data_IF_411992907605
#
_entry.id   IF_411992907605
#
_cell.length_a   1.000
_cell.length_b   1.000
_cell.length_c   1.000
_cell.angle_alpha   90.00
_cell.angle_beta   90.00
_cell.angle_gamma   90.00
#
_symmetry.space_group_name_H-M   'P 1'
#
loop_
_entity.id
_entity.type
_entity.pdbx_description
1 polymer ?
#
# COMPACT_ATOMS: atom_id res chain seq x y z
N UNK A 1 -2.70 21.40 22.00
CA UNK A 1 -3.38 20.31 20.88
C UNK A 1 -2.82 20.94 19.82
N UNK A 2 -2.11 20.45 18.88
CA UNK A 2 -1.79 21.44 17.61
C UNK A 2 -2.71 21.36 16.56
N UNK A 3 -3.30 22.47 16.17
CA UNK A 3 -4.20 22.75 14.97
C UNK A 3 -3.98 21.98 13.63
N UNK A 4 -2.73 21.54 13.68
CA UNK A 4 -2.64 20.58 11.74
C UNK A 4 -2.14 18.96 12.06
N UNK A 5 -3.27 18.54 13.14
CA UNK A 5 -3.33 17.66 13.33
C UNK A 5 -4.50 16.92 12.60
N UNK A 6 -5.27 16.72 11.34
CA UNK A 6 -6.52 16.33 10.66
C UNK A 6 -7.34 15.11 10.63
N UNK A 7 -6.03 13.98 11.23
CA UNK A 7 -6.78 13.01 11.33
C UNK A 7 -7.36 12.53 12.71
N UNK A 8 -7.20 13.44 13.54
CA UNK A 8 -8.18 13.21 15.02
C UNK A 8 -9.54 12.02 15.15
N UNK A 9 -10.28 12.43 13.50
CA UNK A 9 -12.01 11.84 13.62
C UNK A 9 -11.57 10.34 13.30
N UNK A 10 -10.12 9.98 12.77
CA UNK A 10 -9.73 8.78 12.42
C UNK A 10 -8.49 7.60 13.40
N UNK A 11 -8.47 8.73 14.92
CA UNK A 11 -7.82 8.02 16.31
C UNK A 11 -9.66 7.31 16.51
N UNK A 12 -8.90 6.09 16.75
CA UNK A 12 -9.96 4.87 17.79
C UNK A 12 -10.31 5.85 18.87
N UNK A 13 -11.42 5.80 19.71
CA UNK A 13 -11.79 6.14 21.14
C UNK A 13 -10.84 5.69 21.90
N UNK A 14 -10.56 6.31 22.90
CA UNK A 14 -9.50 5.66 24.19
C UNK A 14 -9.00 7.16 24.29
N UNK A 15 -8.23 6.81 25.63
CA UNK A 15 -7.48 8.06 26.50
C UNK A 15 -6.56 7.98 26.68
N UNK A 16 -5.69 6.75 25.91
CA UNK A 16 -4.05 6.53 25.33
C UNK A 16 -3.62 6.49 24.05
N UNK A 17 -2.53 6.74 23.81
CA UNK A 17 -2.14 6.26 22.37
C UNK A 17 -0.95 5.19 22.45
N UNK A 18 -0.92 3.85 22.20
CA UNK A 18 0.46 3.82 22.26
C UNK A 18 1.28 3.67 21.51
N UNK A 19 2.97 3.66 22.32
CA UNK A 19 3.56 3.89 21.58
C UNK A 19 4.45 3.75 20.72
N UNK A 20 3.97 2.92 19.79
CA UNK A 20 3.90 2.94 18.50
C UNK A 20 2.97 3.76 17.54
N UNK A 21 2.33 3.89 17.81
CA UNK A 21 1.32 4.92 17.31
C UNK A 21 1.49 6.16 17.30
N UNK A 22 1.97 6.82 18.71
CA UNK A 22 2.79 7.77 18.83
C UNK A 22 3.81 7.99 18.00
N UNK A 23 4.60 7.16 18.04
CA UNK A 23 5.98 7.61 17.43
C UNK A 23 5.10 7.45 15.58
N UNK A 24 4.46 6.61 15.31
CA UNK A 24 4.36 6.64 13.61
C UNK A 24 3.47 8.44 13.60
N UNK A 25 2.99 8.56 14.65
CA UNK A 25 1.65 10.10 14.02
C UNK A 25 3.09 11.10 14.37
N UNK A 26 4.13 11.25 15.37
CA UNK A 26 4.78 12.47 15.61
C UNK A 26 5.70 12.86 14.70
N UNK A 27 6.47 11.49 14.33
CA UNK A 27 7.63 11.61 13.35
C UNK A 27 7.31 11.50 12.02
N UNK A 28 7.77 12.32 11.20
CA UNK A 28 7.26 13.18 10.00
C UNK A 28 7.72 12.06 8.92
N UNK A 29 8.70 11.67 9.09
CA UNK A 29 9.83 10.20 8.31
C UNK A 29 8.82 9.22 8.22
N UNK A 30 7.66 9.20 9.00
CA UNK A 30 6.29 7.97 9.07
C UNK A 30 5.63 8.01 7.69
N UNK A 31 5.53 9.36 7.71
CA UNK A 31 4.43 10.16 6.79
C UNK A 31 4.80 10.07 5.17
N UNK A 32 6.00 10.59 5.39
CA UNK A 32 6.89 10.36 4.26
C UNK A 32 7.30 9.37 3.40
N UNK A 33 7.60 8.22 4.22
CA UNK A 33 8.03 6.52 3.84
C UNK A 33 7.15 5.58 3.78
N UNK A 34 7.43 4.75 2.87
CA UNK A 34 6.65 3.33 2.89
C UNK A 34 6.89 2.73 3.93
N UNK A 35 6.55 1.77 4.75
CA UNK A 35 7.14 0.92 5.79
C UNK A 35 6.08 0.13 6.63
N UNK A 36 6.28 -1.23 7.09
CA UNK A 36 5.89 -2.18 7.24
C UNK A 36 6.10 -2.16 9.17
N UNK A 37 4.85 -2.42 9.85
CA UNK A 37 4.65 -2.80 10.87
C UNK A 37 4.95 -4.16 11.25
N UNK A 38 5.49 -4.67 11.83
CA UNK A 38 5.91 -5.99 12.62
C UNK A 38 6.31 -6.19 14.06
N UNK A 39 5.46 -7.25 14.83
CA UNK A 39 5.26 -6.94 16.41
C UNK A 39 6.15 -5.83 16.94
N UNK A 40 5.15 -4.56 16.78
CA UNK A 40 5.56 -3.23 17.52
C UNK A 40 6.67 -2.81 17.04
N UNK A 41 7.49 -2.69 16.00
CA UNK A 41 8.57 -2.50 15.34
C UNK A 41 8.43 -2.15 13.98
N UNK A 42 8.78 -0.70 13.51
CA UNK A 42 8.31 -0.14 12.29
C UNK A 42 9.86 0.32 11.53
N UNK A 43 9.71 -0.60 10.36
CA UNK A 43 10.90 -0.65 9.55
C UNK A 43 10.75 0.53 8.10
N UNK A 44 11.33 1.31 7.81
CA UNK A 44 10.90 2.01 6.38
C UNK A 44 12.02 1.56 5.36
N UNK A 45 10.67 1.27 4.36
CA UNK A 45 11.12 0.65 2.75
C UNK A 45 11.24 1.55 2.10
N UNK A 46 12.91 1.09 1.27
CA UNK A 46 12.20 1.51 0.23
C UNK A 46 12.07 0.54 -0.90
N UNK A 47 12.15 1.21 -2.17
CA UNK A 47 10.54 0.96 -3.30
C UNK A 47 11.49 -1.32 -3.53
N UNK A 48 12.24 -1.90 -3.29
CA UNK A 48 13.15 -2.79 -4.03
C UNK A 48 12.62 -3.65 -2.37
N UNK A 49 12.60 -3.13 -1.45
CA UNK A 49 12.20 -3.73 -0.23
C UNK A 49 10.55 -3.95 0.18
N UNK A 50 10.19 -2.55 -0.64
CA UNK A 50 8.75 -2.73 -0.48
C UNK A 50 7.95 -3.73 -1.36
N UNK A 51 8.42 -3.81 -2.49
CA UNK A 51 8.13 -4.97 -3.66
C UNK A 51 8.11 -6.33 -2.92
N UNK A 52 9.43 -6.31 -2.03
CA UNK A 52 9.42 -7.97 -2.05
C UNK A 52 8.69 -8.29 -0.84
N UNK A 53 8.18 -7.23 0.18
CA UNK A 53 7.11 -7.71 1.26
C UNK A 53 6.03 -7.25 0.80
N UNK A 54 5.55 -6.93 -0.04
CA UNK A 54 3.82 -6.73 -0.97
C UNK A 54 3.60 -8.06 -1.41
N UNK A 55 5.56 -9.03 -2.20
CA UNK A 55 5.14 -10.03 -2.87
C UNK A 55 4.94 -11.10 -1.70
N UNK A 56 5.30 -11.20 -0.42
CA UNK A 56 5.26 -12.02 0.81
C UNK A 56 4.99 -11.06 1.92
N UNK A 57 4.00 -10.58 2.33
CA UNK A 57 3.56 -9.94 3.48
C UNK A 57 4.10 -10.76 5.13
N UNK A 58 4.49 -10.28 5.69
CA UNK A 58 5.20 -10.96 7.23
C UNK A 58 3.55 -11.07 8.05
N UNK A 59 3.30 -12.38 8.61
CA UNK A 59 2.13 -12.45 9.43
C UNK A 59 2.55 -11.95 10.39
N UNK A 60 1.18 -11.09 10.81
CA UNK A 60 1.43 -10.40 12.33
C UNK A 60 1.82 -8.82 11.72
N UNK A 61 1.88 -8.61 10.02
CA UNK A 61 2.53 -7.04 9.23
C UNK A 61 1.28 -6.41 9.24
N UNK A 62 1.24 -4.84 9.61
CA UNK A 62 0.91 -4.11 8.41
C UNK A 62 1.66 -3.47 7.43
N UNK A 63 1.40 -3.35 5.91
CA UNK A 63 2.40 -2.60 5.39
C UNK A 63 1.22 -1.23 4.75
N UNK A 64 2.23 0.08 5.21
CA UNK A 64 1.77 1.14 4.52
C UNK A 64 2.31 1.36 3.06
N UNK A 65 1.74 1.96 2.02
CA UNK A 65 2.07 2.32 0.80
C UNK A 65 1.35 3.79 1.00
N UNK A 66 2.96 4.61 1.35
CA UNK A 66 2.57 5.93 1.20
C UNK A 66 2.09 6.63 -0.54
N UNK A 67 1.61 7.34 -0.64
CA UNK A 67 1.21 8.28 -2.09
C UNK A 67 1.24 10.28 -1.61
N UNK A 68 1.22 10.53 -2.62
CA UNK A 68 1.13 12.04 -2.52
C UNK A 68 0.28 12.72 -2.19
N UNK A 69 -0.73 12.17 -1.59
CA UNK A 69 -2.06 12.79 -1.02
C UNK A 69 -2.46 13.52 0.12
N UNK A 70 -2.77 12.20 1.02
CA UNK A 70 -2.89 12.38 2.84
C UNK A 70 -2.29 12.42 3.41
N UNK A 71 -2.12 13.30 4.27
CA UNK A 71 -0.96 13.47 5.43
C UNK A 71 -1.66 11.86 6.42
N UNK A 72 -1.09 11.64 6.94
CA UNK A 72 -1.48 10.09 8.06
C UNK A 72 -2.57 9.32 7.75
N UNK A 73 -3.03 8.91 6.17
CA UNK A 73 -3.87 7.89 5.68
C UNK A 73 -3.69 6.53 6.57
N UNK A 74 -2.40 5.88 7.03
CA UNK A 74 -2.44 5.00 7.86
C UNK A 74 -2.55 4.46 8.98
N UNK A 75 -3.58 6.13 9.93
CA UNK A 75 -4.09 6.13 11.07
C UNK A 75 -5.18 5.26 11.24
N UNK A 76 -6.06 5.23 9.91
CA UNK A 76 -7.59 4.06 9.90
C UNK A 76 -6.55 2.25 9.59
N UNK A 77 -5.86 2.55 9.44
CA UNK A 77 -5.30 1.00 9.17
C UNK A 77 -4.27 0.88 10.10
N UNK A 78 -3.94 1.01 11.59
CA UNK A 78 -3.26 0.51 12.79
C UNK A 78 -4.13 -0.39 13.52
N UNK A 79 -5.50 -0.60 13.25
CA UNK A 79 -5.85 -1.41 13.56
C UNK A 79 -5.79 -2.73 12.92
N UNK A 80 -5.68 -3.12 12.29
CA UNK A 80 -5.30 -4.16 11.13
C UNK A 80 -4.05 -4.58 11.12
N UNK A 81 -4.10 -6.21 11.06
CA UNK A 81 -3.18 -6.94 10.99
C UNK A 81 -2.86 -8.06 10.18
N UNK A 82 -2.11 -8.74 9.16
CA UNK A 82 -1.80 -9.43 8.30
C UNK A 82 -1.77 -11.06 9.24
N UNK A 83 -2.93 -11.67 8.35
CA UNK A 83 -2.80 -13.36 9.00
C UNK A 83 -2.09 -14.01 7.98
N UNK A 84 -2.09 -15.22 7.90
CA UNK A 84 -2.08 -16.41 7.09
C UNK A 84 -2.45 -16.44 5.93
N UNK A 85 -4.03 -16.06 6.01
CA UNK A 85 -4.48 -16.04 5.01
C UNK A 85 -4.41 -14.46 4.21
N UNK A 86 -5.12 -13.62 5.11
CA UNK A 86 -5.19 -12.45 4.41
C UNK A 86 -3.53 -11.10 4.63
N UNK A 87 -2.99 -10.27 4.11
CA UNK A 87 -2.49 -9.05 3.81
C UNK A 87 -2.81 -8.03 4.48
N UNK A 88 -2.35 -7.33 5.36
CA UNK A 88 -2.96 -5.96 5.80
C UNK A 88 -2.38 -5.04 5.15
N UNK A 89 -3.13 -4.50 4.40
CA UNK A 89 -2.09 -3.19 3.56
C UNK A 89 -3.28 -2.23 3.56
N UNK A 90 -2.33 -1.10 3.63
CA UNK A 90 -3.17 0.63 3.31
C UNK A 90 -2.16 1.12 2.46
N UNK A 91 -2.98 1.68 1.41
CA UNK A 91 -2.87 2.63 0.76
C UNK A 91 -3.22 3.84 0.73
N UNK A 92 -2.23 4.79 1.17
CA UNK A 92 -2.34 6.36 1.67
C UNK A 92 -4.31 6.68 0.81
N UNK A 93 -4.17 6.62 -0.31
CA UNK A 93 -5.75 7.20 -1.04
C UNK A 93 -7.29 6.04 -0.65
N UNK A 94 -6.21 5.14 -0.68
CA UNK A 94 -7.27 3.59 -0.88
C UNK A 94 -7.90 3.42 0.49
N UNK A 95 -7.02 4.01 1.56
CA UNK A 95 -7.28 3.47 3.38
C UNK A 95 -7.00 1.86 3.12
N UNK A 96 -7.49 1.05 4.55
CA UNK A 96 -7.01 -0.22 4.88
C UNK A 96 -7.93 -1.28 3.64
N UNK A 97 -7.03 -1.90 3.59
CA UNK A 97 -7.07 -3.27 2.79
C UNK A 97 -6.71 -4.57 2.67
N UNK A 98 -7.68 -5.80 2.92
CA UNK A 98 -7.59 -7.22 3.62
C UNK A 98 -7.19 -7.96 2.25
N UNK A 99 -6.52 -8.43 1.33
CA UNK A 99 -6.22 -9.00 0.54
C UNK A 99 -5.70 -10.51 0.84
N UNK A 100 -6.70 -11.46 0.03
CA UNK A 100 -5.98 -12.84 0.55
C UNK A 100 -4.78 -12.56 -0.09
N UNK A 101 -3.45 -13.23 0.67
CA UNK A 101 -2.31 -13.50 -0.38
C UNK A 101 -1.75 -13.96 -1.07
N UNK A 102 -2.83 -15.37 -1.97
CA UNK A 102 -2.52 -15.67 -3.26
C UNK A 102 -2.57 -14.39 -4.14
N UNK A 103 -3.77 -13.62 -3.83
CA UNK A 103 -4.41 -12.68 -5.11
C UNK A 103 -3.37 -11.59 -4.65
N UNK A 104 -2.74 -11.01 -3.60
CA UNK A 104 -1.44 -10.22 -3.41
C UNK A 104 -0.18 -10.05 -4.01
N UNK A 105 0.03 -11.50 -4.08
CA UNK A 105 1.43 -11.94 -4.89
C UNK A 105 1.10 -11.87 -6.21
N UNK A 106 0.07 -12.77 -6.84
CA UNK A 106 -0.68 -12.49 -8.24
C UNK A 106 -0.35 -10.81 -8.73
N UNK A 107 -1.01 -9.97 -8.03
CA UNK A 107 -1.10 -8.57 -8.83
C UNK A 107 -0.03 -8.03 -8.78
N UNK A 108 1.10 -8.39 -7.64
CA UNK A 108 2.62 -7.90 -7.63
C UNK A 108 3.74 -8.66 -8.63
N UNK A 109 3.10 -9.73 -9.36
CA UNK A 109 3.86 -9.85 -10.30
C UNK A 109 3.67 -9.58 -11.66
N UNK A 110 2.25 -9.68 -11.87
CA UNK A 110 1.18 -8.82 -13.12
C UNK A 110 1.80 -7.51 -13.08
N UNK A 111 2.31 -6.15 -11.88
CA UNK A 111 2.55 -5.42 -11.75
C UNK A 111 4.33 -4.98 -12.06
N UNK A 112 5.06 -5.85 -12.46
CA UNK A 112 6.24 -5.72 -12.22
C UNK A 112 6.16 -6.65 -13.87
N UNK A 113 5.60 -7.10 -14.03
CA UNK A 113 5.74 -7.62 -15.67
C UNK A 113 5.12 -6.50 -16.38
N UNK A 114 4.19 -6.33 -16.13
CA UNK A 114 3.02 -4.96 -16.56
C UNK A 114 4.42 -3.70 -16.84
N UNK A 115 4.95 -3.58 -16.03
CA UNK A 115 5.52 -2.08 -15.74
C UNK A 115 7.16 -2.68 -16.40
N UNK A 116 8.08 -3.87 -15.99
CA UNK A 116 8.74 -3.96 -17.24
C UNK A 116 8.88 -4.13 -18.59
N UNK A 117 8.03 -4.20 -19.37
CA UNK A 117 7.04 -4.50 -20.79
C UNK A 117 7.02 -3.16 -21.36
N UNK A 118 5.79 -2.24 -20.51
CA UNK A 118 5.49 -1.22 -21.13
C UNK A 118 6.39 0.07 -20.51
N UNK A 119 7.02 -0.45 -19.37
CA UNK A 119 8.20 1.00 -18.97
C UNK A 119 7.55 1.97 -18.07
N UNK A 120 5.82 1.95 -18.03
CA UNK A 120 5.08 3.05 -17.91
C UNK A 120 4.47 2.77 -16.77
N UNK A 121 4.15 3.47 -15.88
CA UNK A 121 3.15 3.37 -14.64
C UNK A 121 1.65 3.71 -15.40
N UNK A 122 2.10 4.71 -16.16
CA UNK A 122 0.54 5.44 -16.47
C UNK A 122 -0.27 4.13 -16.79
N UNK A 123 0.28 3.24 -17.72
CA UNK A 123 -0.32 2.21 -18.01
C UNK A 123 -1.27 0.95 -17.24
N UNK A 124 -0.43 1.14 -16.29
CA UNK A 124 -0.85 0.48 -14.82
C UNK A 124 -2.43 0.89 -14.16
N UNK A 125 -1.88 2.49 -14.49
CA UNK A 125 -3.26 3.13 -13.05
C UNK A 125 -4.02 3.52 -14.23
N UNK A 126 -3.83 3.98 -15.10
CA UNK A 126 -5.26 4.43 -16.40
C UNK A 126 -5.44 3.61 -17.65
N UNK A 127 -5.06 2.37 -17.71
CA UNK A 127 -5.48 2.10 -18.89
C UNK A 127 -4.32 1.83 -19.94
N UNK A 128 -4.37 1.04 -21.27
CA UNK A 128 -3.40 0.92 -21.75
C UNK A 128 -3.79 1.55 -23.21
N UNK A 129 -2.52 2.57 -23.53
CA UNK A 129 -2.51 3.64 -24.76
C UNK A 129 -2.78 2.74 -25.71
N UNK A 130 -3.33 3.05 -27.25
CA UNK A 130 -3.35 2.47 -28.23
C UNK A 130 -2.09 1.83 -28.61
N UNK A 131 -0.74 2.50 -28.63
CA UNK A 131 0.60 2.20 -28.84
C UNK A 131 0.79 0.73 -27.74
N UNK A 132 0.26 0.83 -26.91
CA UNK A 132 0.54 -0.66 -25.96
C UNK A 132 0.29 -1.74 -26.02
N UNK A 133 -1.04 -1.81 -26.33
CA UNK A 133 -1.91 -2.51 -27.39
C UNK A 133 -0.87 -3.88 -28.56
N UNK A 134 -0.08 -3.51 -28.62
CA UNK A 134 0.95 -4.84 -29.29
C UNK A 134 1.37 -5.80 -27.96
N UNK A 135 0.97 -5.17 -26.84
CA UNK A 135 1.01 -5.95 -25.39
C UNK A 135 -0.38 -6.55 -25.31
N UNK A 136 -1.24 -6.83 -26.42
CA UNK A 136 -2.42 -7.35 -26.18
C UNK A 136 -3.24 -8.07 -25.18
N UNK A 137 -2.20 -9.24 -24.65
CA UNK A 137 -2.88 -10.45 -23.27
C UNK A 137 -2.53 -9.71 -22.44
N UNK A 138 -1.68 -9.07 -21.96
CA UNK A 138 -0.68 -7.95 -20.73
C UNK A 138 -2.16 -7.14 -20.28
N UNK A 139 -2.49 -6.28 -21.53
CA UNK A 139 -3.09 -5.02 -21.30
C UNK A 139 -4.84 -5.64 -20.98
N UNK A 140 -4.90 -6.70 -21.93
CA UNK A 140 -6.47 -7.52 -21.24
C UNK A 140 -5.99 -7.51 -19.63
N UNK A 141 -5.14 -8.31 -19.20
CA UNK A 141 -4.87 -8.33 -17.65
C UNK A 141 -4.64 -6.96 -16.98
N UNK A 142 -4.09 -6.17 -17.47
CA UNK A 142 -4.32 -5.15 -16.70
C UNK A 142 -5.84 -4.47 -17.03
N UNK A 143 -6.51 -4.45 -17.50
CA UNK A 143 -7.88 -3.79 -17.05
C UNK A 143 -8.36 -4.66 -16.68
N UNK A 144 -8.38 -5.72 -16.42
CA UNK A 144 -9.71 -6.87 -15.51
C UNK A 144 -8.93 -6.53 -14.11
N UNK A 145 -7.65 -5.72 -13.59
CA UNK A 145 -7.66 -5.70 -12.22
C UNK A 145 -7.48 -4.48 -11.88
N UNK A 146 -7.77 -3.24 -12.98
CA UNK A 146 -7.49 -1.74 -13.02
C UNK A 146 -8.33 -1.11 -12.01
N UNK A 147 -9.95 -2.22 -12.13
CA UNK A 147 -10.31 -1.45 -10.84
C UNK A 147 -10.23 -1.62 -8.98
N UNK A 148 -9.32 -2.84 -9.23
CA UNK A 148 -8.57 -3.50 -8.19
C UNK A 148 -8.29 -2.39 -6.97
N UNK A 149 -8.59 -2.01 -5.96
CA UNK A 149 -7.96 -1.31 -4.76
C UNK A 149 -6.51 -1.71 -4.52
N UNK A 150 -6.18 -2.89 -4.22
CA UNK A 150 -5.09 -3.26 -4.11
C UNK A 150 -4.10 -3.41 -5.11
N UNK A 151 -4.74 -3.39 -6.24
CA UNK A 151 -4.13 -2.94 -7.95
C UNK A 151 -3.47 -1.51 -7.64
N UNK A 152 -4.43 -0.74 -7.61
CA UNK A 152 -3.88 0.77 -7.98
C UNK A 152 -2.54 1.01 -6.21
N UNK A 153 -2.73 0.37 -5.12
CA UNK A 153 -1.91 0.72 -4.35
C UNK A 153 -0.49 0.11 -4.47
N UNK A 154 -0.30 -1.14 -5.31
CA UNK A 154 0.79 -1.90 -5.81
C UNK A 154 1.56 -0.75 -7.13
N UNK A 155 0.56 -1.13 -7.84
CA UNK A 155 0.96 0.32 -8.73
C UNK A 155 1.68 1.25 -8.99
N UNK A 156 1.18 2.30 -7.90
CA UNK A 156 2.13 3.14 -6.79
C UNK A 156 3.48 2.83 -6.70
N UNK A 157 3.92 1.15 -6.22
CA UNK A 157 4.96 0.82 -5.26
C UNK A 157 6.15 1.10 -6.43
N UNK A 158 5.53 0.67 -7.73
CA UNK A 158 6.59 0.53 -8.63
C UNK A 158 7.41 1.64 -9.76
#
# INVERSE_FOLDING_TARGET
MSENFTAYPDLFSGMLVCEVCAQLIEDAKYRRSHWVLVDGKVEILDKGKLLEVLRDPPVGSLIYVRSGGRRHGFVRALRYVSTRSYAALCGEDEGPLLVPRGRLRYLVELAERAYRALKRRGALLNGCDAKEWVHEDLCREIEVVRGDPAWRVISRAL
#
